data_IF_640675295650
#
_entry.id   IF_640675295650
#
_cell.length_a   1.000
_cell.length_b   1.000
_cell.length_c   1.000
_cell.angle_alpha   90.00
_cell.angle_beta   90.00
_cell.angle_gamma   90.00
#
_symmetry.space_group_name_H-M   'P 1'
#
loop_
_entity.id
_entity.type
_entity.pdbx_description
1 polymer ?
#
# COMPACT_ATOMS: atom_id res chain seq x y z
N UNK A 1 -8.72 -13.02 6.55
CA UNK A 1 -7.60 -11.82 6.10
C UNK A 1 -9.35 -11.56 6.06
N UNK A 2 -9.91 -10.63 7.01
CA UNK A 2 -11.29 -10.08 7.29
C UNK A 2 -11.50 -8.73 6.91
N UNK A 3 -12.29 -8.00 6.05
CA UNK A 3 -12.58 -6.64 5.38
C UNK A 3 -13.71 -6.09 5.66
N UNK A 4 -13.32 -4.76 6.45
CA UNK A 4 -14.75 -4.30 7.23
C UNK A 4 -15.58 -3.65 6.01
N UNK A 5 -17.20 -3.67 6.40
CA UNK A 5 -17.94 -2.86 5.60
C UNK A 5 -17.49 -1.83 4.81
N UNK A 6 -16.69 -0.61 5.50
CA UNK A 6 -15.82 0.37 4.91
C UNK A 6 -15.32 0.11 3.48
N UNK A 7 -14.26 -0.50 4.10
CA UNK A 7 -13.20 -1.48 2.96
C UNK A 7 -13.89 -2.01 1.99
N UNK A 8 -14.69 -2.84 2.16
CA UNK A 8 -15.73 -3.43 0.77
C UNK A 8 -16.52 -2.23 0.05
N UNK A 9 -17.28 -1.50 0.53
CA UNK A 9 -17.83 -0.51 0.19
C UNK A 9 -16.56 0.57 -0.80
N UNK A 10 -15.38 1.02 -0.25
CA UNK A 10 -14.58 1.61 -1.74
C UNK A 10 -14.19 0.37 -2.32
N UNK A 11 -13.62 -0.87 -2.20
CA UNK A 11 -13.89 -1.79 -2.88
C UNK A 11 -14.33 -1.37 -4.67
N UNK A 12 -15.85 -1.77 -4.02
CA UNK A 12 -16.89 -1.85 -5.26
C UNK A 12 -17.00 -0.33 -5.74
N UNK A 13 -16.33 0.88 -4.59
CA UNK A 13 -16.64 2.21 -5.59
C UNK A 13 -15.43 1.97 -6.95
N UNK A 14 -14.09 1.59 -6.17
CA UNK A 14 -13.21 1.61 -7.05
C UNK A 14 -13.39 0.21 -8.30
N UNK A 15 -14.14 -0.21 -8.18
CA UNK A 15 -14.80 -1.57 -9.41
C UNK A 15 -15.86 -0.77 -10.27
N UNK A 16 -17.08 0.13 -9.95
CA UNK A 16 -17.80 0.98 -10.38
C UNK A 16 -16.99 1.88 -11.10
N UNK A 17 -15.89 2.79 -10.65
CA UNK A 17 -15.38 3.63 -11.57
C UNK A 17 -13.72 3.26 -12.44
N UNK A 18 -14.00 1.97 -12.45
CA UNK A 18 -12.52 1.31 -13.17
C UNK A 18 -12.45 0.02 -13.79
N UNK A 19 -13.39 -0.79 -13.48
CA UNK A 19 -13.53 -1.53 -13.75
C UNK A 19 -12.79 -2.84 -13.10
N UNK A 20 -11.85 -2.18 -12.22
CA UNK A 20 -10.95 -2.71 -11.56
C UNK A 20 -11.47 -3.33 -10.09
N UNK A 21 -10.08 -4.95 -9.77
CA UNK A 21 -11.00 -5.08 -8.81
C UNK A 21 -9.21 -5.20 -7.92
N UNK A 22 -9.52 -4.40 -6.89
CA UNK A 22 -8.40 -4.65 -5.58
C UNK A 22 -8.58 -5.68 -4.91
N UNK A 23 -7.07 -5.85 -4.43
CA UNK A 23 -7.28 -7.05 -3.58
C UNK A 23 -7.24 -7.13 -1.66
N UNK A 24 -6.88 -5.43 -1.70
CA UNK A 24 -7.48 -5.04 -0.49
C UNK A 24 -7.38 -3.43 -0.03
N UNK A 25 -7.69 -2.91 0.66
CA UNK A 25 -7.84 -1.52 0.70
C UNK A 25 -7.27 -1.07 2.30
N UNK A 26 -7.26 0.12 2.76
CA UNK A 26 -6.41 1.08 4.11
C UNK A 26 -7.00 1.90 3.80
N UNK A 27 -7.45 2.87 4.84
CA UNK A 27 -7.71 4.12 4.85
C UNK A 27 -7.01 4.42 6.20
N UNK A 28 -6.42 6.05 6.20
CA UNK A 28 -5.53 6.71 6.96
C UNK A 28 -5.86 8.03 6.74
N UNK A 29 -6.30 8.51 7.70
CA UNK A 29 -6.96 10.23 7.44
C UNK A 29 -7.51 10.18 6.17
N UNK A 30 -6.73 11.09 5.30
CA UNK A 30 -7.70 10.84 4.10
C UNK A 30 -6.90 10.84 2.92
N UNK A 31 -6.39 9.77 3.23
CA UNK A 31 -5.74 9.17 2.43
C UNK A 31 -6.70 7.37 2.37
N UNK A 32 -7.32 6.70 0.70
CA UNK A 32 -7.23 5.57 0.63
C UNK A 32 -6.63 4.90 0.08
N UNK A 33 -5.78 3.68 0.26
CA UNK A 33 -5.02 2.98 -0.64
C UNK A 33 -5.56 1.63 -0.91
N UNK A 34 -4.97 1.67 -1.82
CA UNK A 34 -6.04 0.32 -2.86
C UNK A 34 -4.35 -0.89 -3.17
N UNK A 35 -4.55 -1.89 -2.72
CA UNK A 35 -3.31 -2.81 -3.63
C UNK A 35 -4.30 -3.55 -4.36
N UNK A 36 -3.35 -3.67 -5.48
CA UNK A 36 -3.78 -4.04 -6.94
C UNK A 36 -2.94 -4.71 -8.02
N UNK A 37 -3.68 -5.86 -8.11
CA UNK A 37 -2.40 -6.85 -9.05
C UNK A 37 -2.09 -5.80 -10.09
N UNK A 38 -0.79 -5.95 -10.76
CA UNK A 38 -0.44 -5.46 -11.56
C UNK A 38 -1.09 -5.22 -12.74
N UNK A 39 -1.41 -6.57 -13.01
CA UNK A 39 -2.70 -6.91 -14.75
C UNK A 39 -3.77 -5.70 -14.39
N UNK A 40 -4.24 -5.34 -13.15
CA UNK A 40 -5.60 -4.65 -13.00
C UNK A 40 -5.56 -2.84 -12.70
N UNK A 41 -4.26 -2.59 -12.75
CA UNK A 41 -3.54 -1.49 -12.54
C UNK A 41 -3.96 -0.25 -13.47
N UNK A 42 -3.70 -0.93 -14.94
CA UNK A 42 -4.26 -0.14 -16.10
C UNK A 42 -6.00 0.47 -15.97
N UNK A 43 -6.51 -0.37 -15.75
CA UNK A 43 -7.81 -0.45 -15.30
C UNK A 43 -8.26 0.74 -14.43
N UNK A 44 -7.52 0.65 -13.17
CA UNK A 44 -7.90 1.18 -11.95
C UNK A 44 -6.90 2.57 -11.70
N UNK A 45 -6.07 3.08 -12.79
CA UNK A 45 -5.57 4.18 -13.36
C UNK A 45 -6.59 4.99 -14.29
N UNK A 46 -6.74 4.36 -15.77
CA UNK A 46 -7.12 4.65 -16.43
C UNK A 46 -6.67 6.00 -17.20
N UNK A 47 -7.35 5.66 -18.49
CA UNK A 47 -6.89 6.96 -19.28
C UNK A 47 -6.61 8.13 -19.11
N UNK A 48 -5.55 8.25 -18.72
CA UNK A 48 -5.08 9.82 -18.33
C UNK A 48 -5.33 10.20 -17.25
N UNK A 49 -5.44 8.77 -16.42
CA UNK A 49 -5.90 8.79 -15.01
C UNK A 49 -7.13 8.93 -14.45
N UNK A 50 -8.15 8.85 -15.75
CA UNK A 50 -9.09 9.28 -15.22
C UNK A 50 -10.03 8.56 -13.93
N UNK A 51 -9.78 7.23 -14.08
CA UNK A 51 -10.38 6.46 -13.04
C UNK A 51 -10.31 6.87 -11.72
N UNK A 52 -9.20 7.05 -11.44
CA UNK A 52 -8.08 7.65 -10.18
C UNK A 52 -8.97 9.04 -10.26
N UNK A 53 -9.06 9.89 -10.92
CA UNK A 53 -9.10 11.48 -10.58
C UNK A 53 -10.92 11.19 -10.43
N UNK A 54 -12.15 10.32 -10.55
CA UNK A 54 -13.29 10.42 -10.90
C UNK A 54 -13.38 10.02 -9.41
N UNK A 55 -12.74 8.74 -9.11
CA UNK A 55 -13.17 8.46 -7.83
C UNK A 55 -12.56 9.43 -6.63
N UNK A 56 -11.21 9.75 -7.22
CA UNK A 56 -11.11 11.11 -5.93
C UNK A 56 -12.06 11.86 -5.67
N UNK A 57 -12.68 12.60 -7.36
CA UNK A 57 -13.93 13.26 -6.61
C UNK A 57 -15.21 12.36 -5.94
N UNK A 58 -15.45 11.51 -6.33
CA UNK A 58 -16.78 10.82 -5.79
C UNK A 58 -16.07 10.55 -4.15
N UNK A 59 -15.20 9.90 -3.69
CA UNK A 59 -14.49 9.65 -2.35
C UNK A 59 -14.21 11.01 -1.56
N UNK A 60 -13.57 11.88 -1.94
CA UNK A 60 -13.32 13.32 -1.20
C UNK A 60 -12.06 12.74 -0.19
N UNK A 61 -11.70 11.42 -1.24
CA UNK A 61 -10.59 11.14 -0.28
C UNK A 61 -8.83 10.90 -1.46
N UNK A 62 -7.77 11.51 -1.01
CA UNK A 62 -6.80 10.91 -1.77
C UNK A 62 -6.66 9.58 -1.69
N UNK A 63 -6.74 9.29 -3.34
CA UNK A 63 -6.24 7.60 -3.78
C UNK A 63 -4.69 7.22 -3.82
N UNK A 64 -4.19 6.27 -3.20
CA UNK A 64 -3.21 5.71 -3.80
C UNK A 64 -3.04 4.17 -4.02
N UNK A 65 -2.58 3.73 -5.43
CA UNK A 65 -2.79 2.57 -5.50
C UNK A 65 -1.03 1.97 -5.41
N UNK A 66 -1.32 0.77 -4.85
CA UNK A 66 0.27 -0.21 -4.43
C UNK A 66 -0.10 -1.38 -5.44
N UNK A 67 0.75 -1.43 -5.99
CA UNK A 67 0.97 -2.64 -6.55
C UNK A 67 1.04 -4.32 -5.67
N UNK A 68 0.41 -5.15 -5.94
CA UNK A 68 0.25 -6.17 -5.01
C UNK A 68 2.18 -7.23 -5.60
N UNK A 69 2.34 -7.65 -4.75
CA UNK A 69 3.29 -8.24 -4.89
C UNK A 69 3.17 -9.51 -4.12
N UNK A 70 4.11 -11.28 -5.12
CA UNK A 70 3.87 -12.37 -4.05
C UNK A 70 4.48 -12.32 -2.61
N UNK A 71 5.35 -11.56 -2.65
CA UNK A 71 6.57 -11.77 -1.30
C UNK A 71 6.06 -10.35 -1.16
N UNK A 72 6.51 -10.39 0.45
CA UNK A 72 6.96 -9.26 1.60
C UNK A 72 7.82 -8.48 1.08
N UNK A 73 8.88 -8.47 0.83
CA UNK A 73 10.12 -8.15 -0.04
C UNK A 73 9.83 -7.21 -0.68
N UNK A 74 8.75 -7.74 -1.87
CA UNK A 74 8.92 -7.62 -3.12
C UNK A 74 7.79 -6.35 -2.58
N UNK A 75 6.78 -6.05 -2.52
CA UNK A 75 5.44 -5.58 -1.84
C UNK A 75 6.25 -3.89 -1.24
N UNK A 76 7.38 -4.38 -0.01
CA UNK A 76 7.97 -3.00 0.47
C UNK A 76 8.85 -2.17 -0.48
N UNK A 77 9.16 -3.22 -1.44
CA UNK A 77 10.13 -2.24 -2.16
C UNK A 77 9.34 -1.95 -3.33
N UNK A 78 8.31 -2.19 -3.74
CA UNK A 78 7.17 -1.10 -4.80
C UNK A 78 6.76 -0.21 -3.83
N UNK A 79 6.02 -0.97 -2.53
CA UNK A 79 5.93 0.34 -1.48
C UNK A 79 6.60 1.91 -1.68
N UNK A 80 7.80 1.49 -1.41
CA UNK A 80 9.09 2.46 -1.12
C UNK A 80 9.53 3.10 -2.64
N UNK A 81 9.23 2.65 -3.46
CA UNK A 81 9.48 2.60 -5.07
C UNK A 81 10.66 4.25 -4.76
N UNK A 82 9.83 5.22 -4.32
CA UNK A 82 11.01 6.62 -4.70
C UNK A 82 12.11 7.08 -3.24
N UNK A 83 12.50 5.67 -2.41
CA UNK A 83 12.93 5.23 -1.37
C UNK A 83 14.33 4.68 -2.00
N UNK A 84 15.49 4.78 -1.68
CA UNK A 84 16.77 4.00 -2.13
C UNK A 84 16.82 2.77 -1.05
N UNK A 85 16.69 1.85 -0.94
CA UNK A 85 16.71 0.67 -0.19
C UNK A 85 18.15 0.15 -0.21
N UNK A 86 18.94 -0.30 0.59
CA UNK A 86 19.92 -0.67 1.27
C UNK A 86 19.76 -2.58 1.09
N UNK A 87 19.07 -3.16 1.72
CA UNK A 87 18.84 -4.16 2.18
C UNK A 87 16.91 -4.44 2.91
N UNK A 88 16.36 -5.24 3.13
CA UNK A 88 14.90 -5.65 3.75
C UNK A 88 16.01 -6.93 4.23
N UNK A 89 16.04 -7.11 5.34
CA UNK A 89 16.02 -8.19 6.45
C UNK A 89 14.28 -8.93 7.32
N UNK A 90 14.38 -9.69 6.85
CA UNK A 90 12.93 -10.34 8.23
C UNK A 90 13.74 -11.43 9.40
N UNK A 91 13.24 -10.88 10.55
CA UNK A 91 13.47 -11.44 11.57
C UNK A 91 12.24 -12.29 12.05
N UNK A 92 12.52 -12.97 13.00
CA UNK A 92 11.16 -13.59 13.81
C UNK A 92 11.47 -13.18 15.59
N UNK A 93 10.48 -12.33 15.89
CA UNK A 93 10.22 -12.04 17.44
C UNK A 93 9.02 -12.99 18.39
N UNK A 94 9.48 -13.83 19.11
CA UNK A 94 8.13 -13.85 20.01
C UNK A 94 6.86 -14.74 18.66
N UNK A 95 7.62 -15.31 17.31
CA UNK A 95 6.81 -15.87 16.64
C UNK A 95 6.07 -14.92 15.66
N UNK A 96 6.83 -13.41 15.59
CA UNK A 96 6.21 -12.71 14.48
C UNK A 96 7.01 -12.66 13.54
N UNK A 97 7.02 -11.90 12.33
CA UNK A 97 7.93 -11.54 11.26
C UNK A 97 8.31 -9.99 11.32
N UNK A 98 9.13 -9.69 11.21
CA UNK A 98 9.12 -8.12 11.42
C UNK A 98 10.27 -7.71 10.03
N UNK A 99 9.84 -7.22 9.36
CA UNK A 99 11.14 -6.50 8.37
C UNK A 99 11.55 -5.63 8.69
N UNK A 100 13.16 -5.84 8.53
CA UNK A 100 13.91 -4.69 9.30
C UNK A 100 14.71 -3.62 7.35
N UNK A 101 14.26 -2.92 7.87
CA UNK A 101 14.46 -2.40 6.10
C UNK A 101 15.92 -1.40 5.92
N UNK A 102 16.62 -1.54 5.67
CA UNK A 102 17.80 -0.55 5.80
C UNK A 102 17.79 0.23 4.70
N UNK A 103 18.30 1.77 4.74
CA UNK A 103 18.13 2.44 3.57
C UNK A 103 19.22 3.43 3.67
N UNK A 104 19.73 4.01 1.86
CA UNK A 104 20.91 4.64 1.94
C UNK A 104 20.78 5.64 2.88
N UNK A 105 22.21 6.34 2.76
CA UNK A 105 22.19 7.86 3.36
C UNK A 105 21.46 8.85 2.78
N UNK A 106 20.41 9.56 3.73
CA UNK A 106 19.98 10.54 3.84
C UNK A 106 18.71 10.15 2.97
N UNK A 107 18.51 8.85 2.99
CA UNK A 107 16.88 8.54 2.76
C UNK A 107 16.01 8.40 4.05
N UNK A 108 16.59 8.18 4.69
CA UNK A 108 15.28 7.99 5.94
C UNK A 108 14.69 9.21 6.26
N UNK A 109 15.31 10.96 6.16
CA UNK A 109 14.14 11.80 6.71
C UNK A 109 12.60 11.38 5.73
N UNK A 110 12.94 11.15 4.31
CA UNK A 110 12.19 11.02 3.42
C UNK A 110 10.49 10.47 3.89
N UNK A 111 10.95 9.13 4.38
CA UNK A 111 10.29 8.15 4.82
C UNK A 111 9.37 8.66 6.29
N UNK A 112 10.12 8.86 6.90
CA UNK A 112 9.81 9.41 8.57
C UNK A 112 9.33 10.53 8.70
N UNK A 113 9.22 11.06 7.79
CA UNK A 113 8.27 12.21 7.42
C UNK A 113 6.69 12.49 7.25
N UNK A 114 6.69 11.00 6.52
CA UNK A 114 5.38 10.59 6.10
C UNK A 114 4.91 9.40 7.10
N UNK A 115 4.72 9.52 8.11
CA UNK A 115 4.00 8.87 9.15
C UNK A 115 2.80 8.50 8.39
N UNK A 116 1.70 8.80 8.02
CA UNK A 116 0.86 8.55 7.47
C UNK A 116 1.04 7.39 6.36
N UNK A 117 1.82 7.45 5.18
CA UNK A 117 2.52 6.47 4.16
C UNK A 117 2.70 5.40 4.95
N UNK A 118 3.31 5.50 5.72
CA UNK A 118 4.03 4.15 6.34
C UNK A 118 3.23 3.45 7.40
N UNK A 119 2.33 3.69 7.99
CA UNK A 119 1.14 3.25 8.36
C UNK A 119 0.40 2.44 7.58
N UNK A 120 0.13 2.67 6.02
CA UNK A 120 -0.81 2.05 5.36
C UNK A 120 -0.18 1.55 4.47
N UNK A 121 1.21 1.32 4.61
CA UNK A 121 1.82 0.14 4.37
C UNK A 121 2.25 -0.94 5.26
N UNK A 122 2.32 -0.46 6.52
CA UNK A 122 2.25 -1.71 7.72
C UNK A 122 1.40 -2.48 7.66
N UNK A 123 0.39 -1.70 7.70
CA UNK A 123 -1.24 -2.03 7.76
C UNK A 123 -1.14 -3.14 6.54
N UNK A 124 -1.14 -2.31 5.38
CA UNK A 124 -0.98 -3.83 4.48
C UNK A 124 -0.12 -5.30 4.44
N UNK A 125 0.99 -4.70 4.84
CA UNK A 125 1.80 -5.64 5.01
C UNK A 125 1.63 -6.86 6.17
N UNK A 126 1.11 -6.26 6.91
CA UNK A 126 0.49 -6.98 8.16
C UNK A 126 -0.65 -8.10 7.64
N UNK A 127 -1.64 -7.38 6.80
CA UNK A 127 -2.85 -7.99 6.13
C UNK A 127 -2.52 -8.86 5.22
N UNK A 128 -1.63 -8.54 4.24
CA UNK A 128 -1.29 -9.50 3.15
C UNK A 128 -0.59 -10.60 3.19
N UNK A 129 1.29 -10.18 4.06
CA UNK A 129 2.36 -11.01 3.66
C UNK A 129 2.50 -11.21 5.47
N UNK A 130 1.19 -11.00 6.32
CA UNK A 130 1.75 -11.67 7.71
C UNK A 130 3.37 -10.77 8.35
N UNK A 131 3.63 -9.70 7.99
CA UNK A 131 4.68 -8.84 8.54
C UNK A 131 4.08 -8.09 9.55
N UNK A 132 4.13 -7.75 10.83
CA UNK A 132 3.65 -7.74 11.97
C UNK A 132 3.96 -6.22 12.00
N UNK A 133 5.19 -5.91 11.57
CA UNK A 133 5.76 -4.48 11.58
C UNK A 133 6.63 -4.20 10.44
N UNK A 134 7.30 -3.17 10.23
CA UNK A 134 8.36 -2.72 9.51
C UNK A 134 9.38 -1.48 10.38
N UNK A 135 10.51 -1.96 10.04
CA UNK A 135 11.57 -0.90 11.48
C UNK A 135 12.51 -0.83 10.15
N UNK A 136 12.23 0.58 10.05
CA UNK A 136 12.85 1.72 8.88
C UNK A 136 14.77 1.85 10.09
N UNK A 137 15.58 1.67 9.08
CA UNK A 137 17.03 2.19 9.79
C UNK A 137 17.96 2.98 9.04
#
# INVERSE_FOLDING_TARGET
MRLTSDEIFYMNELNSASGANARDCVIEGNVITFLIRKRELGKAIGKDAEAVKKLRLKLKLNVELLEYAEEGKEFIKKALYDIKIKEIKFVERNGKKIANVSLESGERRKILGQTGRLKRIKALARRNYKVEDIKIH
#
